data_IF_059569365064
#
_entry.id   IF_059569365064
#
_cell.length_a   1.000
_cell.length_b   1.000
_cell.length_c   1.000
_cell.angle_alpha   90.00
_cell.angle_beta   90.00
_cell.angle_gamma   90.00
#
_symmetry.space_group_name_H-M   'P 1'
#
loop_
_entity.id
_entity.type
_entity.pdbx_description
1 polymer ?
#
# COMPACT_ATOMS: atom_id res chain seq x y z
N UNK A 1 -10.98 34.32 -74.42
CA UNK A 1 -12.19 34.14 -73.77
C UNK A 1 -11.07 34.07 -72.23
N UNK A 2 -11.35 34.48 -71.28
CA UNK A 2 -9.88 34.36 -70.03
C UNK A 2 -10.04 33.13 -69.47
N UNK A 3 -8.70 32.68 -69.44
CA UNK A 3 -8.18 31.87 -68.62
C UNK A 3 -8.11 32.17 -66.88
N UNK A 4 -9.03 31.40 -66.34
CA UNK A 4 -8.83 31.40 -64.59
C UNK A 4 -8.69 30.39 -63.79
N UNK A 5 -7.26 30.06 -63.95
CA UNK A 5 -6.89 28.64 -63.05
C UNK A 5 -6.45 29.61 -61.48
N UNK A 6 -7.30 29.19 -60.82
CA UNK A 6 -7.44 29.39 -58.99
C UNK A 6 -6.37 28.66 -58.75
N UNK A 7 -4.52 29.59 -58.90
CA UNK A 7 -3.96 29.38 -58.32
C UNK A 7 -3.94 29.81 -57.12
N UNK A 8 -4.36 29.62 -55.77
CA UNK A 8 -4.06 29.84 -54.61
C UNK A 8 -2.58 29.96 -53.80
N UNK A 9 -2.47 31.41 -53.57
CA UNK A 9 -0.91 31.65 -53.89
C UNK A 9 -0.23 30.56 -52.46
N UNK A 10 0.84 30.22 -52.75
CA UNK A 10 1.79 28.88 -51.96
C UNK A 10 2.21 29.86 -50.89
N UNK A 11 1.60 30.70 -50.08
CA UNK A 11 2.57 30.90 -48.98
C UNK A 11 3.63 30.70 -48.03
N UNK A 12 3.37 29.12 -47.96
CA UNK A 12 4.61 28.59 -47.28
C UNK A 12 5.90 28.45 -48.56
N UNK A 13 6.31 28.87 -49.38
CA UNK A 13 7.12 28.86 -50.34
C UNK A 13 7.83 30.38 -50.18
N UNK A 14 7.51 31.47 -49.50
CA UNK A 14 8.19 32.70 -49.34
C UNK A 14 8.88 32.47 -48.17
N UNK A 15 8.44 31.85 -46.97
CA UNK A 15 9.25 31.44 -46.16
C UNK A 15 9.72 30.58 -45.60
N UNK A 16 11.34 30.97 -45.15
CA UNK A 16 12.52 29.70 -45.25
C UNK A 16 12.28 29.47 -43.80
N UNK A 17 11.80 27.93 -43.69
CA UNK A 17 11.17 26.99 -42.79
C UNK A 17 12.09 26.74 -41.59
N UNK A 18 13.61 27.42 -42.33
CA UNK A 18 14.72 27.22 -41.02
C UNK A 18 14.65 28.05 -40.30
N UNK A 19 13.63 29.36 -40.38
CA UNK A 19 14.25 30.63 -39.74
C UNK A 19 12.88 30.23 -39.11
N UNK A 20 11.87 29.90 -39.08
CA UNK A 20 10.28 29.82 -38.50
C UNK A 20 10.67 28.70 -37.16
N UNK A 21 11.45 27.57 -37.77
CA UNK A 21 11.94 26.33 -36.63
C UNK A 21 12.48 26.69 -35.54
N UNK A 22 13.39 27.95 -35.79
CA UNK A 22 14.65 28.36 -35.24
C UNK A 22 13.53 29.81 -34.47
N UNK A 23 12.72 30.34 -34.83
CA UNK A 23 11.91 31.53 -33.91
C UNK A 23 11.32 30.80 -32.87
N UNK A 24 10.52 29.49 -33.16
CA UNK A 24 9.33 29.19 -32.86
C UNK A 24 10.07 28.50 -31.44
N UNK A 25 11.46 27.86 -31.41
CA UNK A 25 12.18 27.18 -30.44
C UNK A 25 12.57 28.18 -29.76
N UNK A 26 13.54 29.22 -30.06
CA UNK A 26 13.16 30.11 -29.04
C UNK A 26 12.64 30.85 -28.53
N UNK A 27 11.13 31.17 -28.69
CA UNK A 27 10.25 31.44 -28.17
C UNK A 27 9.39 30.74 -27.14
N UNK A 28 9.86 29.04 -27.35
CA UNK A 28 9.27 27.98 -26.18
C UNK A 28 10.47 27.96 -25.37
N UNK A 29 11.43 28.37 -25.84
CA UNK A 29 12.85 27.80 -24.92
C UNK A 29 13.05 29.39 -23.57
N UNK A 30 12.69 30.49 -24.33
CA UNK A 30 12.10 31.88 -23.31
C UNK A 30 10.65 31.77 -23.29
N UNK A 31 9.49 30.98 -23.46
CA UNK A 31 8.26 31.07 -23.33
C UNK A 31 8.14 31.58 -21.58
N UNK A 32 8.79 30.98 -20.48
CA UNK A 32 8.58 31.84 -19.35
C UNK A 32 9.17 33.09 -18.92
N UNK A 33 10.22 33.54 -19.46
CA UNK A 33 10.71 34.85 -19.55
C UNK A 33 9.83 35.75 -20.29
N UNK A 34 8.97 35.45 -21.66
CA UNK A 34 8.02 36.49 -22.09
C UNK A 34 6.69 36.12 -21.18
N UNK A 35 6.37 35.44 -20.56
CA UNK A 35 4.97 35.45 -19.21
C UNK A 35 5.78 35.78 -18.06
N UNK A 36 6.78 35.19 -17.76
CA UNK A 36 7.14 36.09 -16.20
C UNK A 36 7.41 37.61 -16.41
N UNK A 37 7.97 38.14 -17.25
CA UNK A 37 8.15 39.42 -17.46
C UNK A 37 7.14 40.47 -17.44
N UNK A 38 6.13 40.29 -17.86
CA UNK A 38 4.85 40.85 -17.62
C UNK A 38 4.04 40.66 -16.30
N UNK A 39 4.17 39.39 -16.15
CA UNK A 39 3.78 39.12 -14.71
C UNK A 39 4.28 40.19 -13.82
N UNK A 40 5.71 40.23 -13.55
CA UNK A 40 6.55 40.78 -12.49
C UNK A 40 5.85 42.50 -12.92
N UNK A 41 6.03 42.78 -13.99
CA UNK A 41 5.77 43.88 -13.84
C UNK A 41 4.46 44.36 -13.69
N UNK A 42 3.60 43.96 -13.81
CA UNK A 42 2.39 44.04 -13.25
C UNK A 42 2.11 43.97 -11.39
N UNK A 43 3.12 43.07 -11.01
CA UNK A 43 3.22 42.80 -9.86
C UNK A 43 3.72 43.75 -9.34
N UNK A 44 4.94 44.86 -9.52
CA UNK A 44 5.69 46.02 -9.08
C UNK A 44 4.93 47.23 -9.34
N UNK A 45 3.70 47.39 -10.50
CA UNK A 45 2.60 47.91 -10.51
C UNK A 45 1.65 48.30 -9.16
N UNK A 46 0.98 47.04 -9.02
CA UNK A 46 0.22 47.02 -7.99
C UNK A 46 0.68 46.96 -6.66
N UNK A 47 2.28 46.56 -6.41
CA UNK A 47 3.11 46.69 -5.26
C UNK A 47 2.98 48.31 -5.15
N UNK A 48 2.26 49.01 -5.52
CA UNK A 48 2.52 50.65 -5.39
C UNK A 48 1.60 51.12 -4.57
N UNK A 49 0.40 50.43 -4.51
CA UNK A 49 -1.14 50.31 -4.59
C UNK A 49 -0.92 49.96 -3.55
N UNK A 50 -0.50 48.70 -2.74
CA UNK A 50 -0.62 47.72 -1.74
C UNK A 50 -0.78 48.84 -0.46
N UNK A 51 -1.54 48.46 0.48
CA UNK A 51 -1.67 49.25 1.84
C UNK A 51 -1.57 48.73 2.69
N UNK A 52 -1.22 49.15 3.63
CA UNK A 52 -0.71 48.47 5.33
C UNK A 52 -1.77 47.70 5.59
N UNK A 53 -3.23 47.83 5.64
CA UNK A 53 -3.91 47.02 5.66
C UNK A 53 -4.10 45.69 4.87
N UNK A 54 -3.73 45.77 3.65
CA UNK A 54 -3.43 44.23 2.55
C UNK A 54 -2.24 43.58 3.11
N UNK A 55 -0.96 44.15 3.84
CA UNK A 55 -0.19 43.56 4.52
C UNK A 55 -0.85 42.93 5.56
N UNK A 56 -1.87 43.41 6.66
CA UNK A 56 -2.01 42.87 8.14
C UNK A 56 -2.92 41.69 7.56
N UNK A 57 -3.95 41.65 6.33
CA UNK A 57 -4.52 40.60 6.20
C UNK A 57 -4.20 39.67 5.68
N UNK A 58 -3.15 39.38 4.60
CA UNK A 58 -2.06 38.79 3.93
C UNK A 58 -1.43 38.18 5.37
N UNK A 59 -0.56 38.59 6.14
CA UNK A 59 -0.15 38.45 7.07
C UNK A 59 -0.86 37.38 8.35
N UNK A 60 -2.35 37.49 8.44
CA UNK A 60 -2.92 36.64 9.19
C UNK A 60 -3.28 36.09 8.42
N UNK A 61 -3.73 36.32 7.66
CA UNK A 61 -4.29 34.32 6.45
C UNK A 61 -3.09 33.60 6.43
N UNK A 62 -1.97 33.81 5.89
CA UNK A 62 -0.40 32.80 5.98
C UNK A 62 -0.17 32.53 7.47
N UNK A 63 -0.56 33.44 8.77
CA UNK A 63 -0.27 32.93 10.12
C UNK A 63 -1.00 31.93 10.33
N UNK A 64 -2.45 31.64 9.93
CA UNK A 64 -3.32 30.68 10.01
C UNK A 64 -3.14 29.38 9.43
N UNK A 65 -2.59 29.32 8.02
CA UNK A 65 -2.45 28.90 7.66
C UNK A 65 -1.05 27.77 7.75
N UNK A 66 -0.07 28.64 8.11
CA UNK A 66 0.87 28.31 8.78
C UNK A 66 1.00 27.45 10.07
N UNK A 67 0.45 28.08 10.90
CA UNK A 67 -0.16 27.59 12.46
C UNK A 67 -1.10 26.05 11.97
N UNK A 68 -1.90 26.17 10.98
CA UNK A 68 -2.67 24.64 10.63
C UNK A 68 -1.66 23.83 10.18
N UNK A 69 -0.96 24.12 9.28
CA UNK A 69 -0.05 23.06 8.52
C UNK A 69 0.74 22.62 9.52
N UNK A 70 1.68 22.95 10.59
CA UNK A 70 2.45 22.58 11.67
C UNK A 70 1.57 22.08 12.44
N UNK A 71 0.54 22.28 13.25
CA UNK A 71 -0.35 21.38 13.99
C UNK A 71 -0.84 20.43 13.18
N UNK A 72 -1.22 20.30 12.13
CA UNK A 72 -1.53 18.92 11.41
C UNK A 72 -0.37 17.87 11.29
N UNK A 73 1.03 18.86 11.08
CA UNK A 73 1.95 17.89 10.47
C UNK A 73 2.34 17.30 11.99
N UNK A 74 2.81 18.08 13.27
CA UNK A 74 3.16 17.36 14.42
C UNK A 74 2.16 16.51 14.75
N UNK A 75 0.85 16.48 14.24
CA UNK A 75 -0.67 15.60 14.82
C UNK A 75 -0.09 14.35 14.28
N UNK A 76 0.09 14.22 12.51
CA UNK A 76 0.67 12.79 11.96
C UNK A 76 1.97 12.69 12.44
N UNK A 77 2.80 12.87 12.97
CA UNK A 77 4.22 12.61 13.38
C UNK A 77 4.17 11.78 14.34
N UNK A 78 3.01 12.55 14.95
CA UNK A 78 2.62 11.97 16.64
C UNK A 78 2.19 10.86 16.78
N UNK A 79 0.97 10.45 15.96
CA UNK A 79 0.13 9.17 15.32
C UNK A 79 0.79 8.24 14.79
N UNK A 80 1.73 8.51 13.66
CA UNK A 80 2.12 7.62 13.50
C UNK A 80 3.52 7.12 14.35
N UNK A 81 3.99 7.76 14.76
CA UNK A 81 5.34 7.36 15.78
C UNK A 81 4.10 6.14 16.87
N UNK A 82 3.39 6.63 17.54
CA UNK A 82 2.87 5.90 18.65
C UNK A 82 2.42 4.40 17.84
N UNK A 83 1.57 4.91 16.69
CA UNK A 83 1.28 3.42 16.06
C UNK A 83 2.17 2.65 15.51
N UNK A 84 3.57 3.49 14.91
CA UNK A 84 5.04 2.12 15.08
C UNK A 84 5.10 1.76 16.17
N UNK A 85 5.11 2.43 17.38
CA UNK A 85 5.64 1.73 18.86
C UNK A 85 4.51 0.94 18.94
N UNK A 86 3.45 1.20 19.33
CA UNK A 86 2.28 0.33 19.48
C UNK A 86 2.14 -1.02 18.68
N UNK A 87 2.69 -1.30 17.60
CA UNK A 87 2.81 -2.30 16.69
C UNK A 87 3.42 -3.53 17.48
N UNK A 88 3.32 -4.99 17.47
CA UNK A 88 3.43 -6.03 18.06
C UNK A 88 5.20 -6.25 17.61
N UNK A 89 6.03 -6.53 17.95
CA UNK A 89 7.31 -6.78 16.87
C UNK A 89 7.02 -8.24 16.13
N UNK A 90 7.13 -8.54 15.47
CA UNK A 90 7.14 -10.18 14.73
C UNK A 90 8.12 -10.89 15.44
N UNK A 91 7.71 -11.78 16.40
CA UNK A 91 8.46 -13.30 16.48
C UNK A 91 8.40 -14.28 15.95
N UNK A 92 9.76 -14.77 15.71
CA UNK A 92 9.99 -15.86 14.57
C UNK A 92 10.40 -17.39 14.90
N UNK A 93 10.29 -18.09 14.87
CA UNK A 93 10.61 -18.94 15.17
C UNK A 93 12.01 -19.95 14.50
N UNK A 94 13.25 -19.82 15.27
CA UNK A 94 14.26 -20.04 14.53
C UNK A 94 14.73 -21.42 14.51
N UNK A 95 14.22 -22.36 15.26
CA UNK A 95 14.62 -24.22 15.42
C UNK A 95 13.37 -24.15 15.62
N UNK A 96 13.07 -25.72 15.43
CA UNK A 96 11.72 -26.65 16.08
C UNK A 96 12.61 -27.91 15.81
N UNK A 97 12.61 -28.57 16.82
CA UNK A 97 12.52 -30.22 17.04
C UNK A 97 11.78 -30.82 17.59
N UNK A 98 11.15 -32.39 17.27
CA UNK A 98 10.46 -32.85 18.11
C UNK A 98 10.89 -34.46 18.28
N UNK A 99 10.72 -35.20 19.07
CA UNK A 99 11.25 -36.38 19.40
C UNK A 99 9.69 -37.01 18.17
N UNK A 100 10.22 -37.93 17.47
CA UNK A 100 9.50 -39.01 16.58
C UNK A 100 9.96 -40.50 17.52
N UNK A 101 8.92 -40.97 17.62
CA UNK A 101 8.76 -42.32 18.62
C UNK A 101 8.81 -43.27 17.66
N UNK A 102 9.84 -44.66 18.08
CA UNK A 102 9.93 -46.08 17.70
C UNK A 102 8.25 -46.30 17.10
N UNK A 103 8.57 -47.41 15.01
CA UNK A 103 7.01 -47.86 14.93
C UNK A 103 7.03 -48.50 15.81
N UNK A 104 7.31 -48.77 16.67
CA UNK A 104 6.80 -50.18 17.72
C UNK A 104 5.67 -49.08 18.61
N UNK A 105 5.55 -48.18 18.88
CA UNK A 105 4.69 -47.10 19.63
C UNK A 105 3.48 -46.48 18.57
N UNK A 106 3.56 -47.06 17.22
CA UNK A 106 2.21 -46.41 16.16
C UNK A 106 1.07 -47.35 16.53
N UNK A 107 -0.09 -46.65 17.13
CA UNK A 107 -1.49 -47.39 17.81
C UNK A 107 -2.57 -46.88 16.00
N UNK A 108 -3.05 -47.90 15.67
CA UNK A 108 -4.38 -47.88 14.50
C UNK A 108 -5.16 -47.65 15.31
N UNK A 109 -6.36 -47.02 14.84
CA UNK A 109 -7.74 -46.78 15.63
C UNK A 109 -8.22 -47.63 16.18
N UNK A 110 -8.20 -49.13 15.00
CA UNK A 110 -8.53 -50.43 14.94
C UNK A 110 -7.84 -51.28 16.42
N UNK A 111 -6.50 -51.20 16.22
CA UNK A 111 -5.85 -51.73 17.68
C UNK A 111 -6.23 -50.87 18.79
N UNK A 112 -6.36 -49.91 18.95
CA UNK A 112 -6.44 -49.09 20.39
C UNK A 112 -8.61 -49.45 20.37
N UNK A 113 -9.43 -49.81 19.23
CA UNK A 113 -10.84 -50.09 19.85
C UNK A 113 -10.70 -50.85 20.18
N UNK A 114 -10.12 -52.41 19.76
CA UNK A 114 -9.53 -53.78 20.58
C UNK A 114 -8.98 -53.58 22.13
N UNK A 115 -7.79 -53.06 22.16
CA UNK A 115 -7.24 -52.47 23.36
C UNK A 115 -8.54 -51.85 24.51
N UNK A 116 -9.52 -50.90 23.92
CA UNK A 116 -10.36 -50.36 25.31
C UNK A 116 -11.31 -51.70 24.94
N UNK A 117 -11.71 -52.20 24.12
CA UNK A 117 -12.72 -53.49 24.52
C UNK A 117 -11.76 -54.41 25.47
N UNK A 118 -11.21 -54.90 25.22
CA UNK A 118 -10.37 -55.52 25.92
C UNK A 118 -10.52 -55.14 27.65
N UNK A 119 -9.87 -54.10 27.71
CA UNK A 119 -10.32 -53.95 29.14
C UNK A 119 -11.64 -53.80 30.15
N UNK A 120 -12.65 -54.64 29.23
CA UNK A 120 -14.13 -54.84 30.04
C UNK A 120 -14.84 -54.04 30.49
N UNK A 121 -14.20 -52.71 30.54
CA UNK A 121 -14.56 -51.63 31.99
C UNK A 121 -15.89 -51.07 31.30
N UNK A 122 -16.19 -50.92 29.85
CA UNK A 122 -16.95 -49.64 28.95
C UNK A 122 -18.14 -51.05 27.96
N UNK A 123 -19.27 -50.28 28.42
CA UNK A 123 -21.29 -50.70 27.83
C UNK A 123 -20.59 -50.64 26.38
N UNK A 124 -21.18 -51.92 25.54
CA UNK A 124 -21.56 -51.55 24.31
C UNK A 124 -21.57 -49.62 23.59
N UNK A 125 -22.34 -49.45 24.37
CA UNK A 125 -22.71 -47.83 23.47
C UNK A 125 -21.89 -46.96 24.14
N UNK A 126 -20.98 -47.33 25.18
CA UNK A 126 -19.83 -46.37 25.49
C UNK A 126 -18.72 -46.42 24.24
N UNK A 127 -18.72 -47.95 24.11
CA UNK A 127 -17.39 -48.35 22.62
C UNK A 127 -18.24 -47.32 21.46
N UNK A 128 -19.18 -47.75 21.40
CA UNK A 128 -19.97 -46.91 20.21
C UNK A 128 -19.51 -45.74 19.91
N UNK A 129 -20.20 -44.85 21.11
CA UNK A 129 -19.46 -43.48 21.65
C UNK A 129 -17.95 -43.34 21.32
N UNK A 130 -16.78 -43.91 22.24
CA UNK A 130 -16.08 -43.61 21.57
C UNK A 130 -15.23 -43.85 20.40
N UNK A 131 -16.19 -45.22 19.46
CA UNK A 131 -15.41 -45.08 18.13
C UNK A 131 -15.80 -43.91 16.88
N UNK A 132 -16.93 -43.15 17.44
CA UNK A 132 -17.13 -42.10 16.91
C UNK A 132 -16.76 -40.47 17.05
N UNK A 133 -16.12 -40.85 18.54
CA UNK A 133 -15.28 -39.65 18.62
C UNK A 133 -14.00 -39.84 17.70
N UNK A 134 -13.06 -41.31 17.84
CA UNK A 134 -11.75 -41.96 17.50
C UNK A 134 -12.04 -41.13 15.57
N UNK A 135 -13.55 -41.79 15.13
CA UNK A 135 -13.12 -41.41 13.45
C UNK A 135 -13.47 -39.86 13.60
N UNK A 136 -13.57 -38.92 14.36
CA UNK A 136 -14.09 -37.55 14.01
C UNK A 136 -13.17 -37.07 14.75
N UNK A 137 -12.00 -37.29 15.28
CA UNK A 137 -11.03 -36.68 16.11
C UNK A 137 -9.89 -36.07 15.33
N UNK A 138 -9.60 -36.67 13.88
CA UNK A 138 -8.63 -36.28 13.57
C UNK A 138 -7.51 -37.29 13.49
N UNK A 139 -7.67 -37.95 14.15
CA UNK A 139 -6.45 -39.05 14.41
C UNK A 139 -5.80 -40.00 13.19
N UNK A 140 -4.71 -39.85 12.75
CA UNK A 140 -4.21 -40.43 11.64
C UNK A 140 -4.17 -42.22 12.02
N UNK A 141 -4.10 -43.36 10.86
CA UNK A 141 -3.32 -44.72 11.51
C UNK A 141 -2.03 -44.24 11.95
N UNK A 142 -1.39 -43.16 11.31
CA UNK A 142 0.11 -43.47 11.82
C UNK A 142 0.49 -42.82 13.17
N UNK A 143 -0.42 -42.97 14.32
CA UNK A 143 0.18 -41.75 15.54
C UNK A 143 0.30 -42.64 16.18
N UNK A 144 1.12 -42.25 17.29
CA UNK A 144 1.90 -42.82 18.43
C UNK A 144 1.23 -42.75 19.72
N UNK A 145 1.22 -43.91 20.19
CA UNK A 145 0.58 -43.78 21.45
C UNK A 145 1.75 -43.70 22.60
N UNK A 146 1.34 -43.73 23.83
CA UNK A 146 1.89 -43.86 25.00
C UNK A 146 2.37 -45.59 25.16
N UNK A 147 3.38 -46.11 26.33
CA UNK A 147 4.14 -47.05 26.45
C UNK A 147 2.74 -47.76 27.12
N UNK A 148 2.06 -47.37 27.95
CA UNK A 148 1.02 -48.09 29.03
C UNK A 148 -0.64 -48.46 27.81
N UNK A 149 -0.32 -47.90 26.79
CA UNK A 149 -1.45 -48.15 26.20
C UNK A 149 -1.64 -49.03 25.00
N UNK A 150 0.01 -49.48 24.23
CA UNK A 150 0.34 -50.43 24.15
C UNK A 150 0.51 -52.02 24.48
#
# INVERSE_FOLDING_TARGET
MADENKNLPNFFLSIRLKYVKLGYHYLISNALYFLLLPAILVVLAHLSELTVDDFIDLRENLRFDFITVILCSVSIVFTCTLYLMSRPRKVYMVNFACYKPEPARMCTKELYMQLVKGTGTFTEESLTFKRKILEKSGIGQMTYGPEGLL
#
